data_IF_545527792144
#
_entry.id   IF_545527792144
#
_cell.length_a   1.000
_cell.length_b   1.000
_cell.length_c   1.000
_cell.angle_alpha   90.00
_cell.angle_beta   90.00
_cell.angle_gamma   90.00
#
_symmetry.space_group_name_H-M   'P 1'
#
loop_
_entity.id
_entity.type
_entity.pdbx_description
1 polymer ?
#
# COMPACT_ATOMS: atom_id res chain seq x y z
N UNK A 1 -0.68 0.83 2.26
CA UNK A 1 -0.54 1.83 1.35
C UNK A 1 0.30 1.60 0.10
N UNK A 2 -0.50 1.73 -1.23
CA UNK A 2 0.12 0.81 -2.31
C UNK A 2 0.55 2.21 -3.16
N UNK A 3 1.46 2.31 -3.53
CA UNK A 3 1.97 3.52 -4.47
C UNK A 3 1.40 3.37 -5.92
N UNK A 4 1.16 4.35 -6.57
CA UNK A 4 0.47 5.21 -7.98
C UNK A 4 1.46 4.45 -8.64
N UNK A 5 0.82 3.25 -9.72
CA UNK A 5 1.29 2.77 -10.63
C UNK A 5 1.24 2.36 -12.42
N UNK A 6 0.47 4.17 -12.48
CA UNK A 6 0.04 4.85 -13.57
C UNK A 6 1.44 4.14 -14.53
N UNK A 7 1.29 4.01 -15.78
CA UNK A 7 2.27 3.24 -16.93
C UNK A 7 3.10 2.15 -16.14
N UNK A 8 2.83 1.76 -15.18
CA UNK A 8 2.82 0.26 -15.16
C UNK A 8 2.72 -0.52 -13.85
N UNK A 9 1.33 -1.41 -14.50
CA UNK A 9 0.40 -2.06 -13.46
C UNK A 9 0.93 -3.68 -13.52
N UNK A 10 2.64 -3.90 -14.28
CA UNK A 10 2.63 -5.37 -13.88
C UNK A 10 2.82 -5.57 -12.97
N UNK A 11 2.56 -6.75 -11.96
CA UNK A 11 3.10 -7.65 -11.28
C UNK A 11 4.39 -8.32 -11.60
N UNK A 12 5.37 -7.85 -11.96
CA UNK A 12 6.53 -8.61 -11.64
C UNK A 12 7.14 -9.06 -10.65
N UNK A 13 7.87 -9.67 -10.68
CA UNK A 13 9.16 -10.03 -9.79
C UNK A 13 9.67 -9.06 -8.73
N UNK A 14 9.68 -7.95 -9.06
CA UNK A 14 10.17 -6.44 -8.41
C UNK A 14 8.38 -5.79 -8.38
N UNK A 15 8.02 -5.23 -7.69
CA UNK A 15 6.40 -4.80 -7.36
C UNK A 15 6.87 -3.60 -6.40
N UNK A 16 8.32 -3.10 -6.53
CA UNK A 16 8.86 -2.17 -5.91
C UNK A 16 9.12 -2.07 -4.26
N UNK A 17 9.02 -1.31 -3.36
CA UNK A 17 8.82 -1.31 -2.30
C UNK A 17 7.26 -1.75 -1.53
N UNK A 18 6.66 -2.61 -2.38
CA UNK A 18 5.60 -3.52 -1.78
C UNK A 18 5.61 -4.68 -1.11
N UNK A 19 6.82 -5.54 -0.95
CA UNK A 19 6.91 -6.71 -0.99
C UNK A 19 7.16 -7.43 0.64
N UNK A 20 8.00 -6.33 1.14
CA UNK A 20 8.08 -6.07 3.13
C UNK A 20 6.89 -5.68 3.37
N UNK A 21 6.80 -4.88 3.14
CA UNK A 21 5.20 -3.91 3.44
C UNK A 21 4.32 -4.72 3.15
N UNK A 22 3.73 -5.46 2.47
CA UNK A 22 3.09 -6.70 2.39
C UNK A 22 2.96 -7.62 2.98
N UNK A 23 3.87 -8.25 3.18
CA UNK A 23 4.54 -9.18 4.25
C UNK A 23 4.36 -9.41 5.72
N UNK A 24 4.70 -7.80 6.39
CA UNK A 24 4.32 -7.26 7.28
C UNK A 24 2.72 -7.08 7.49
N UNK A 25 1.82 -6.77 6.71
CA UNK A 25 0.94 -6.53 6.98
C UNK A 25 0.27 -7.76 7.42
N UNK A 26 0.35 -8.98 6.12
CA UNK A 26 -0.07 -10.41 6.42
C UNK A 26 0.27 -11.00 7.87
N UNK A 27 1.69 -10.88 7.96
CA UNK A 27 2.34 -11.20 9.20
C UNK A 27 1.61 -10.80 10.88
N UNK A 28 1.10 -8.97 10.76
CA UNK A 28 -0.10 -8.55 11.85
C UNK A 28 -0.80 -9.14 11.72
N UNK A 29 -1.65 -8.91 10.52
CA UNK A 29 -3.48 -9.71 10.19
C UNK A 29 -3.42 -11.00 10.54
N UNK A 30 -2.35 -12.19 10.96
CA UNK A 30 -2.28 -13.43 11.80
C UNK A 30 -2.57 -13.60 13.19
N UNK A 31 -1.44 -12.80 13.60
CA UNK A 31 -0.82 -12.39 15.00
C UNK A 31 -1.81 -11.80 15.56
N UNK A 32 -2.50 -10.39 15.22
CA UNK A 32 -3.74 -9.55 15.87
C UNK A 32 -4.98 -10.03 14.87
N UNK A 33 -5.39 -11.10 14.45
CA UNK A 33 -6.29 -11.17 13.52
C UNK A 33 -7.02 -9.88 12.93
N UNK A 34 -6.50 -8.95 12.79
CA UNK A 34 -6.35 -7.60 11.92
C UNK A 34 -7.50 -7.96 11.02
N UNK A 35 -7.87 -7.00 10.46
CA UNK A 35 -8.32 -6.87 8.81
C UNK A 35 -7.34 -5.92 8.36
N UNK A 36 -6.99 -6.23 6.42
CA UNK A 36 -5.99 -5.92 5.98
C UNK A 36 -6.79 -4.69 4.83
N UNK A 37 -6.54 -3.28 4.68
CA UNK A 37 -7.42 -2.35 3.58
C UNK A 37 -6.18 -2.29 2.82
N UNK A 38 -6.01 -2.53 1.75
CA UNK A 38 -5.38 -2.28 0.03
C UNK A 38 -5.62 -0.88 -0.13
N UNK A 39 -4.67 0.14 -0.07
CA UNK A 39 -5.67 1.88 -0.59
C UNK A 39 -4.37 2.14 -1.46
N UNK A 40 -4.67 2.34 -2.97
CA UNK A 40 -4.13 3.37 -3.93
C UNK A 40 -4.99 4.47 -4.35
N UNK A 41 -3.83 5.69 -4.20
CA UNK A 41 -4.68 6.83 -4.68
C UNK A 41 -4.15 6.68 -6.29
N UNK A 42 -4.68 6.89 -7.10
CA UNK A 42 -4.17 7.34 -8.93
C UNK A 42 -4.63 9.26 -8.88
N UNK A 43 -3.98 9.51 -9.79
CA UNK A 43 -4.05 10.87 -10.38
C UNK A 43 -5.35 10.73 -11.71
N UNK A 44 -5.21 9.93 -12.82
CA UNK A 44 -6.11 9.69 -13.81
C UNK A 44 -7.39 8.88 -13.63
N UNK A 45 -8.36 9.11 -13.81
CA UNK A 45 -9.51 8.78 -13.27
C UNK A 45 -9.71 7.18 -14.67
N UNK A 46 -8.79 7.53 -15.76
CA UNK A 46 -8.97 6.52 -16.94
C UNK A 46 -8.20 5.18 -16.39
N UNK A 47 -7.20 5.29 -15.37
CA UNK A 47 -6.58 4.21 -14.98
C UNK A 47 -7.23 4.00 -13.83
N UNK A 48 -8.63 3.91 -13.09
CA UNK A 48 -9.20 2.89 -11.94
C UNK A 48 -9.41 2.02 -12.30
N UNK A 49 -9.41 1.36 -13.60
CA UNK A 49 -10.03 0.27 -13.56
C UNK A 49 -8.31 -0.75 -14.10
N UNK A 50 -7.60 -0.70 -14.01
CA UNK A 50 -5.98 -0.80 -14.21
C UNK A 50 -6.03 -0.87 -12.84
N UNK A 51 -5.59 0.16 -11.81
CA UNK A 51 -5.63 0.12 -10.45
C UNK A 51 -6.70 -0.69 -9.59
N UNK A 52 -7.78 -1.31 -9.87
CA UNK A 52 -8.19 -2.28 -9.55
C UNK A 52 -8.24 -3.45 -9.80
N UNK A 53 -8.08 -3.63 -10.80
CA UNK A 53 -7.38 -5.36 -11.43
C UNK A 53 -5.65 -5.79 -10.98
N UNK A 54 -4.68 -4.56 -10.87
CA UNK A 54 -3.34 -4.97 -10.12
C UNK A 54 -4.00 -5.24 -8.94
N UNK A 55 -5.08 -4.62 -7.98
CA UNK A 55 -5.36 -4.68 -6.29
C UNK A 55 -5.65 -6.39 -6.19
N UNK A 56 -6.96 -6.11 -6.59
CA UNK A 56 -7.22 -7.74 -7.04
C UNK A 56 -6.23 -9.20 -7.33
N UNK A 57 -5.21 -8.62 -8.41
CA UNK A 57 -4.83 -9.54 -8.79
C UNK A 57 -3.66 -9.78 -7.72
N UNK A 58 -2.90 -8.48 -6.86
CA UNK A 58 -1.91 -8.63 -5.75
C UNK A 58 -2.76 -9.74 -4.86
N UNK A 59 -3.62 -9.20 -4.53
CA UNK A 59 -4.52 -10.50 -3.17
C UNK A 59 -4.58 -11.44 -3.63
N UNK A 60 -4.88 -12.09 -4.76
CA UNK A 60 -5.34 -13.03 -5.31
C UNK A 60 -3.65 -13.95 -5.29
N UNK A 61 -2.59 -13.18 -5.99
CA UNK A 61 -1.48 -14.07 -6.11
C UNK A 61 -0.76 -14.26 -4.94
N UNK A 62 -0.70 -12.92 -4.17
CA UNK A 62 0.12 -13.13 -2.56
C UNK A 62 -0.68 -13.82 -1.70
N UNK A 63 -2.02 -14.61 -2.16
CA UNK A 63 -2.87 -15.54 -1.31
C UNK A 63 -3.21 -14.54 0.18
N UNK A 64 -4.12 -14.03 0.04
CA UNK A 64 -4.06 -12.71 0.66
C UNK A 64 -5.61 -12.87 1.25
N UNK A 65 -6.66 -13.76 1.00
CA UNK A 65 -8.05 -13.99 1.55
C UNK A 65 -8.51 -12.69 2.18
N UNK A 66 -9.41 -12.35 1.95
CA UNK A 66 -10.43 -11.09 3.14
C UNK A 66 -8.93 -9.98 3.21
N UNK A 67 -9.02 -9.36 2.49
CA UNK A 67 -8.40 -7.87 2.04
C UNK A 67 -9.17 -7.11 1.54
N UNK A 68 -9.45 -5.95 1.87
CA UNK A 68 -10.49 -5.17 1.41
C UNK A 68 -9.36 -4.52 -0.11
N UNK A 69 -9.98 -3.56 -0.76
CA UNK A 69 -9.21 -3.14 -1.75
C UNK A 69 -9.89 -1.46 -2.23
N UNK A 70 -9.20 -0.84 -2.23
CA UNK A 70 -10.03 0.57 -2.14
C UNK A 70 -9.27 1.19 -3.75
N UNK A 71 -9.40 2.03 -4.43
CA UNK A 71 -8.48 2.82 -5.25
C UNK A 71 -9.51 4.31 -5.28
N UNK A 72 -9.09 5.70 -4.87
CA UNK A 72 -9.15 6.90 -4.93
C UNK A 72 -8.42 7.37 -5.83
N UNK A 73 -9.56 8.32 -6.98
CA UNK A 73 -9.03 9.14 -7.59
C UNK A 73 -8.43 10.32 -7.30
N UNK A 74 -7.88 10.89 -6.45
CA UNK A 74 -7.43 12.14 -6.25
C UNK A 74 -6.24 12.00 -5.50
N UNK A 75 -5.12 13.22 -5.12
CA UNK A 75 -4.14 13.68 -4.88
C UNK A 75 -4.03 12.51 -3.04
N UNK A 76 -2.87 11.95 -3.51
CA UNK A 76 -2.45 10.97 -2.16
C UNK A 76 -2.56 11.54 -1.03
N UNK A 77 -1.84 13.22 -0.29
CA UNK A 77 -2.15 13.07 0.18
C UNK A 77 -3.62 13.56 0.79
N UNK A 78 -4.13 14.11 0.09
CA UNK A 78 -5.70 14.44 -0.05
C UNK A 78 -6.45 12.94 0.64
N UNK A 79 -6.41 11.83 -0.04
CA UNK A 79 -6.81 10.43 0.01
C UNK A 79 -6.17 9.87 2.04
N UNK A 80 -5.45 10.20 1.94
CA UNK A 80 -4.68 10.00 3.53
C UNK A 80 -5.62 10.71 4.48
N UNK A 81 -5.34 11.68 4.14
CA UNK A 81 -6.36 12.33 4.97
C UNK A 81 -7.67 12.24 5.47
N UNK A 82 -8.64 11.79 4.30
CA UNK A 82 -9.99 11.35 4.44
C UNK A 82 -9.74 9.52 4.21
N UNK A 83 -8.91 8.42 4.04
CA UNK A 83 -9.06 7.36 4.17
C UNK A 83 -9.66 6.82 5.30
N UNK A 84 -10.88 6.05 5.38
CA UNK A 84 -11.34 5.07 6.68
C UNK A 84 -9.70 4.99 7.83
N UNK A 85 -9.85 5.49 9.36
CA UNK A 85 -8.99 5.10 10.08
C UNK A 85 -8.66 3.55 10.32
N UNK A 86 -7.03 3.60 10.80
CA UNK A 86 -6.66 1.92 10.65
C UNK A 86 -5.73 2.41 12.18
N UNK A 87 -5.64 1.67 12.81
CA UNK A 87 -4.61 1.31 13.90
C UNK A 87 -3.28 1.10 13.10
N UNK A 88 -3.07 0.90 12.38
CA UNK A 88 -1.14 0.80 11.59
C UNK A 88 -1.64 1.33 10.32
N UNK A 89 -1.04 2.31 9.86
CA UNK A 89 -0.46 2.73 8.48
C UNK A 89 0.25 2.17 8.34
N UNK A 90 0.75 1.33 7.31
CA UNK A 90 1.92 0.88 6.43
C UNK A 90 2.36 1.60 5.20
N UNK A 91 3.71 2.31 4.96
CA UNK A 91 3.72 2.75 3.33
C UNK A 91 5.40 2.51 3.13
N UNK A 92 4.88 2.36 1.99
CA UNK A 92 6.41 1.77 1.60
C UNK A 92 7.58 3.07 1.08
N UNK A 93 8.52 2.93 1.42
CA UNK A 93 9.56 4.09 1.73
C UNK A 93 10.49 3.74 -0.08
N UNK A 94 10.45 4.83 -0.78
CA UNK A 94 11.73 5.35 -1.73
C UNK A 94 13.04 5.90 -0.99
N UNK A 95 13.32 5.44 -1.43
CA UNK A 95 15.32 5.26 -1.00
C UNK A 95 15.60 6.78 -0.27
N UNK A 96 15.35 7.88 -0.96
CA UNK A 96 15.60 9.43 -0.98
C UNK A 96 13.94 9.87 0.48
N UNK A 97 13.76 8.74 1.08
CA UNK A 97 12.50 9.48 1.86
C UNK A 97 12.95 10.69 2.97
N UNK A 98 12.17 11.58 2.61
CA UNK A 98 12.88 13.09 3.56
C UNK A 98 11.53 12.78 4.73
N UNK A 99 12.33 13.32 6.00
CA UNK A 99 11.24 13.25 7.47
C UNK A 99 10.14 13.92 7.46
N UNK A 100 10.30 15.25 6.52
CA UNK A 100 8.72 15.93 6.67
C UNK A 100 7.78 14.93 5.80
N UNK A 101 8.22 14.14 5.25
CA UNK A 101 7.14 13.18 4.58
C UNK A 101 6.25 11.74 6.00
N UNK A 102 7.55 11.32 6.88
CA UNK A 102 7.03 11.02 8.20
C UNK A 102 6.32 11.61 8.69
N UNK A 103 6.88 12.91 9.06
CA UNK A 103 5.36 13.31 9.83
C UNK A 103 4.65 13.78 9.77
N UNK A 104 4.31 14.12 8.32
CA UNK A 104 3.29 14.77 7.84
C UNK A 104 2.11 13.48 7.76
N UNK A 105 2.30 12.21 7.20
CA UNK A 105 1.70 10.78 7.19
C UNK A 105 1.42 10.87 8.73
N UNK A 106 1.97 10.75 9.75
CA UNK A 106 1.74 10.48 10.97
C UNK A 106 0.40 11.27 11.51
N UNK A 107 0.89 12.77 11.30
CA UNK A 107 0.03 13.60 11.18
C UNK A 107 -1.45 13.85 10.49
N UNK A 108 -1.53 13.21 9.10
CA UNK A 108 -2.57 13.15 8.75
C UNK A 108 -3.06 12.15 8.82
N UNK A 109 -3.00 10.59 9.14
CA UNK A 109 -3.64 9.56 9.63
C UNK A 109 -3.96 9.42 11.08
N UNK A 110 -3.16 10.60 11.93
CA UNK A 110 -3.50 10.85 13.17
C UNK A 110 -3.48 9.42 14.01
N UNK A 111 -2.60 8.45 13.38
CA UNK A 111 -2.38 6.86 14.12
C UNK A 111 -0.76 6.69 14.18
N UNK A 112 -0.75 5.28 14.39
CA UNK A 112 0.40 4.40 14.26
C UNK A 112 0.93 4.30 12.91
N UNK A 113 2.04 4.86 12.36
CA UNK A 113 3.21 4.62 10.89
C UNK A 113 3.89 3.99 11.16
N UNK A 114 3.88 3.08 10.07
CA UNK A 114 5.15 1.82 9.98
C UNK A 114 5.70 2.35 8.39
N UNK A 115 6.92 2.68 8.21
CA UNK A 115 7.41 3.00 7.13
C UNK A 115 8.55 1.78 6.68
N UNK A 116 8.27 1.43 5.70
CA UNK A 116 8.91 -0.27 5.23
C UNK A 116 9.57 0.77 4.12
N UNK A 117 10.83 0.19 3.86
CA UNK A 117 11.79 -0.10 2.67
C UNK A 117 12.06 -1.24 2.23
N UNK A 118 12.21 -2.29 1.03
CA UNK A 118 12.43 -3.22 0.91
C UNK A 118 13.64 -3.42 0.11
N UNK A 119 14.68 -4.54 0.79
CA UNK A 119 15.89 -4.72 0.52
C UNK A 119 16.31 -4.86 -1.06
N UNK A 120 15.10 -5.46 -2.06
CA UNK A 120 15.46 -5.67 -2.92
C UNK A 120 15.86 -6.92 -3.29
N UNK A 121 15.69 -8.27 -1.95
CA UNK A 121 15.43 -9.43 -1.87
C UNK A 121 14.10 -10.23 -2.20
N UNK A 122 13.43 -9.01 -1.25
CA UNK A 122 11.81 -10.14 -1.02
C UNK A 122 11.06 -10.03 -2.15
N UNK A 123 10.17 -11.29 -2.07
CA UNK A 123 8.81 -11.08 -3.15
C UNK A 123 7.90 -11.91 -2.12
N UNK A 124 6.70 -11.32 -1.95
CA UNK A 124 5.67 -11.86 -2.11
C UNK A 124 4.71 -12.48 -2.45
N UNK A 125 5.05 -12.94 -4.24
CA UNK A 125 4.87 -14.16 -4.72
C UNK A 125 5.65 -15.33 -4.75
N UNK A 126 6.72 -15.21 -4.21
CA UNK A 126 7.23 -16.28 -4.17
C UNK A 126 7.01 -17.55 -3.18
#
# INVERSE_FOLDING_TARGET
WVSDRTNNWNLGWDIGNLDLSTLIAYKLKRNWQATIRLIIAIKDPKEEKNAREFLDSLVSLARLPKTLTEVHVDDFRSVVAKAPPADLNIFGMDGNLRFEFVQEMTEKTNSSCLFVRDSGHESILA
#
